data_IF_743616163321
#
_entry.id   IF_743616163321
#
_cell.length_a   1.000
_cell.length_b   1.000
_cell.length_c   1.000
_cell.angle_alpha   90.00
_cell.angle_beta   90.00
_cell.angle_gamma   90.00
#
_symmetry.space_group_name_H-M   'P 1'
#
loop_
_entity.id
_entity.type
_entity.pdbx_description
1 polymer ?
#
# COMPACT_ATOMS: atom_id res chain seq x y z
N UNK A 1 8.62 -9.07 8.51
CA UNK A 1 8.17 -9.90 7.54
C UNK A 1 8.64 -10.92 6.99
N UNK A 2 7.43 -12.17 7.39
CA UNK A 2 7.37 -13.77 6.54
C UNK A 2 7.95 -12.89 5.30
N UNK A 3 8.16 -13.82 4.23
CA UNK A 3 8.25 -13.66 2.74
C UNK A 3 6.89 -14.03 2.12
N UNK A 4 6.73 -12.91 1.25
CA UNK A 4 4.93 -12.87 1.18
C UNK A 4 5.34 -12.33 -0.46
N UNK A 5 3.97 -12.80 -0.84
CA UNK A 5 4.13 -12.48 -2.53
C UNK A 5 2.80 -11.44 -2.14
N UNK A 6 2.94 -10.53 -2.85
CA UNK A 6 1.70 -9.04 -2.79
C UNK A 6 0.97 -8.72 -4.18
N UNK A 7 -0.13 -9.36 -4.08
CA UNK A 7 -1.09 -8.76 -5.27
C UNK A 7 -1.76 -7.82 -5.05
N UNK A 8 -1.31 -6.70 -6.20
CA UNK A 8 -2.22 -5.32 -5.50
C UNK A 8 -4.02 -5.88 -6.82
N UNK A 9 -4.72 -5.89 -5.81
CA UNK A 9 -6.04 -5.64 -6.58
C UNK A 9 -6.53 -4.52 -6.86
N UNK A 10 -6.99 -3.25 -5.81
CA UNK A 10 -7.11 -1.77 -6.63
C UNK A 10 -6.31 -1.19 -5.55
N UNK A 11 -6.47 0.02 -5.93
CA UNK A 11 -5.60 1.07 -5.19
C UNK A 11 -6.81 2.51 -5.00
N UNK A 12 -6.45 3.72 -4.38
CA UNK A 12 -6.96 4.87 -4.43
C UNK A 12 -6.09 5.72 -4.29
N UNK A 13 -6.57 7.41 -4.47
CA UNK A 13 -4.99 8.06 -4.49
C UNK A 13 -6.05 9.64 -4.00
N UNK A 14 -6.04 10.23 -3.22
CA UNK A 14 -6.54 11.43 -2.96
C UNK A 14 -4.89 12.47 -2.81
N UNK A 15 -4.89 13.58 -2.94
CA UNK A 15 -4.27 14.86 -2.66
C UNK A 15 -4.34 15.26 -1.45
N UNK A 16 -3.69 15.26 -0.60
CA UNK A 16 -3.75 15.60 1.04
C UNK A 16 -2.74 16.70 1.44
N UNK A 17 -3.07 18.61 1.06
CA UNK A 17 -2.06 19.30 1.20
C UNK A 17 -0.46 19.40 0.39
N UNK A 18 -0.80 20.49 0.04
CA UNK A 18 1.09 20.59 -0.21
C UNK A 18 1.11 21.34 -1.61
N UNK A 19 0.32 22.20 -1.81
CA UNK A 19 0.93 23.58 -2.94
C UNK A 19 0.72 24.91 -2.55
N UNK A 20 1.27 25.02 -1.15
CA UNK A 20 1.39 26.68 -0.84
C UNK A 20 1.21 28.04 -1.87
N UNK A 21 2.20 27.52 -2.84
CA UNK A 21 2.53 28.62 -3.44
C UNK A 21 2.20 28.12 -5.53
N UNK A 22 1.77 26.74 -5.57
CA UNK A 22 1.55 26.38 -6.44
C UNK A 22 2.28 25.66 -7.56
N UNK A 23 3.87 25.97 -6.96
CA UNK A 23 5.33 25.47 -7.62
C UNK A 23 5.23 23.80 -7.69
N UNK A 24 4.97 23.09 -6.37
CA UNK A 24 5.28 22.04 -6.21
C UNK A 24 3.50 20.60 -6.35
N UNK A 25 3.96 19.74 -6.78
CA UNK A 25 2.50 18.69 -6.72
C UNK A 25 2.35 18.31 -5.29
N UNK A 26 1.19 18.19 -4.96
CA UNK A 26 0.05 17.76 -3.78
C UNK A 26 1.16 16.96 -3.05
N UNK A 27 0.98 16.79 -1.49
CA UNK A 27 1.18 15.33 -0.57
C UNK A 27 0.15 14.37 -1.13
N UNK A 28 -0.03 12.94 -1.11
CA UNK A 28 -1.00 11.90 -1.56
C UNK A 28 -0.88 11.46 -0.08
N UNK A 29 -2.50 10.78 -0.40
CA UNK A 29 -2.81 9.60 0.48
C UNK A 29 -2.80 8.83 -0.21
N UNK A 30 -2.66 7.37 -0.10
CA UNK A 30 -2.59 5.95 -0.87
C UNK A 30 -2.98 5.27 -0.16
N UNK A 31 -4.13 4.59 -0.64
CA UNK A 31 -4.46 3.39 -0.12
C UNK A 31 -5.01 2.56 -1.31
N UNK A 32 -3.70 1.32 -0.82
CA UNK A 32 -4.06 -0.20 -2.01
C UNK A 32 -4.29 -1.03 -0.82
N UNK A 33 -5.18 -2.01 -1.54
CA UNK A 33 -5.81 -3.57 -1.07
C UNK A 33 -5.23 -4.45 -2.07
N UNK A 34 -5.15 -5.51 -0.88
CA UNK A 34 -4.17 -6.86 -1.74
C UNK A 34 -4.77 -7.67 -0.92
N UNK A 35 -4.64 -8.70 -1.89
CA UNK A 35 -4.38 -10.44 -1.95
C UNK A 35 -5.62 -10.70 -2.79
N UNK A 36 -5.60 -11.96 -2.83
CA UNK A 36 -6.42 -12.83 -4.03
C UNK A 36 -8.29 -12.83 -3.81
N UNK A 37 -9.04 -12.38 -5.17
CA UNK A 37 -10.37 -12.53 -5.04
C UNK A 37 -10.48 -13.51 -6.08
N UNK A 38 -11.37 -15.18 -5.53
CA UNK A 38 -12.35 -14.85 -4.60
C UNK A 38 -11.14 -15.77 -3.00
N UNK A 39 -11.98 -15.58 -2.43
CA UNK A 39 -10.96 -16.08 -0.90
C UNK A 39 -11.33 -17.60 -1.21
N UNK A 40 -9.98 -18.36 -0.59
CA UNK A 40 -10.11 -19.98 -1.22
C UNK A 40 -11.07 -20.27 0.29
N UNK A 41 -11.45 -21.36 -0.23
CA UNK A 41 -12.49 -22.55 0.15
C UNK A 41 -12.01 -22.68 2.09
N UNK A 42 -12.78 -22.45 3.22
CA UNK A 42 -12.74 -23.00 4.28
C UNK A 42 -11.87 -24.49 4.45
N UNK A 43 -10.69 -24.89 4.42
CA UNK A 43 -10.27 -25.92 4.60
C UNK A 43 -8.69 -26.95 3.66
N UNK A 44 -8.52 -25.88 3.04
CA UNK A 44 -7.09 -25.54 2.63
C UNK A 44 -5.83 -25.13 3.29
N UNK A 45 -5.95 -24.68 4.58
CA UNK A 45 -5.06 -24.68 5.50
C UNK A 45 -4.10 -25.44 6.43
N UNK A 46 -2.98 -25.45 5.89
CA UNK A 46 -1.93 -26.39 6.63
C UNK A 46 -1.72 -26.00 7.88
N UNK A 47 -1.81 -25.83 9.00
CA UNK A 47 -1.86 -25.21 9.98
C UNK A 47 0.19 -25.10 10.59
N UNK A 48 0.87 -25.89 9.67
CA UNK A 48 2.37 -25.99 9.48
C UNK A 48 3.09 -25.10 8.68
N UNK A 49 2.00 -24.59 7.44
CA UNK A 49 3.04 -23.97 6.44
C UNK A 49 1.95 -22.72 6.16
N UNK A 50 2.25 -21.77 6.58
CA UNK A 50 1.83 -20.01 6.11
C UNK A 50 1.84 -19.52 5.20
N UNK A 51 2.97 -20.20 4.33
CA UNK A 51 3.34 -19.56 3.09
C UNK A 51 2.67 -18.94 2.17
N UNK A 52 1.69 -19.88 1.82
CA UNK A 52 0.73 -20.01 1.01
C UNK A 52 -1.06 -19.17 1.16
N UNK A 53 -0.42 -19.24 2.42
CA UNK A 53 -2.16 -18.56 3.06
C UNK A 53 -2.47 -17.40 2.20
N UNK A 54 -4.04 -17.14 2.08
CA UNK A 54 -4.30 -16.00 1.23
C UNK A 54 -4.16 -14.90 2.33
N UNK A 55 -4.01 -13.91 2.55
CA UNK A 55 -3.87 -12.91 2.86
C UNK A 55 -4.15 -11.54 2.36
N UNK A 56 -5.71 -11.34 2.96
CA UNK A 56 -6.32 -10.19 2.49
C UNK A 56 -5.77 -9.04 3.74
N UNK A 57 -5.18 -7.98 2.88
CA UNK A 57 -4.76 -6.61 3.52
C UNK A 57 -5.00 -5.69 2.95
N UNK A 58 -5.12 -4.38 3.24
CA UNK A 58 -5.18 -2.78 3.26
C UNK A 58 -3.93 -2.21 3.63
N UNK A 59 -2.81 -1.30 2.76
CA UNK A 59 -2.04 -0.79 3.20
C UNK A 59 -1.99 1.07 2.76
N UNK A 60 -1.91 1.82 3.78
CA UNK A 60 -2.48 3.31 3.25
C UNK A 60 -1.06 3.84 3.91
N UNK A 61 -0.56 4.99 2.65
CA UNK A 61 0.44 5.87 2.60
C UNK A 61 0.14 7.30 2.71
N UNK A 62 1.57 8.00 3.39
CA UNK A 62 1.53 9.43 3.30
C UNK A 62 2.54 9.53 2.39
N UNK A 63 2.52 9.98 1.27
CA UNK A 63 3.74 10.23 0.29
C UNK A 63 3.52 12.10 0.28
N UNK A 64 4.98 13.07 0.71
CA UNK A 64 4.96 14.18 0.68
C UNK A 64 5.90 14.61 -0.66
N UNK A 65 5.63 14.99 -1.51
CA UNK A 65 6.56 15.50 -2.90
C UNK A 65 7.83 16.40 -1.88
N UNK A 66 9.13 16.19 -1.95
CA UNK A 66 10.29 16.40 -1.93
C UNK A 66 11.14 17.47 -2.89
N UNK A 67 11.60 16.78 -3.77
CA UNK A 67 11.84 17.14 -5.19
C UNK A 67 12.16 16.45 -6.22
N UNK A 68 12.47 16.08 -7.41
CA UNK A 68 12.29 15.60 -8.76
C UNK A 68 13.41 14.53 -8.71
N UNK A 69 14.48 15.06 -7.74
CA UNK A 69 15.48 14.37 -7.64
C UNK A 69 15.86 13.53 -6.26
N UNK A 70 15.03 13.51 -5.59
CA UNK A 70 14.81 12.53 -4.17
C UNK A 70 13.44 11.59 -4.27
N UNK A 71 13.74 10.49 -4.03
CA UNK A 71 13.00 9.27 -4.28
C UNK A 71 12.48 8.75 -5.55
N UNK A 72 11.57 8.01 -5.78
CA UNK A 72 10.98 7.81 -6.91
C UNK A 72 9.70 8.83 -6.90
N UNK A 73 10.10 9.30 -8.55
CA UNK A 73 9.10 10.63 -8.89
C UNK A 73 9.17 11.82 -7.76
N UNK A 74 9.85 11.76 -6.98
CA UNK A 74 10.24 12.96 -5.99
C UNK A 74 9.44 12.68 -4.78
N UNK A 75 8.78 11.51 -4.60
CA UNK A 75 7.67 11.71 -3.93
C UNK A 75 8.85 10.43 -2.21
N UNK A 76 8.40 10.37 -1.29
CA UNK A 76 8.81 10.15 -0.07
C UNK A 76 7.91 9.44 0.48
N UNK A 77 7.99 8.59 1.29
CA UNK A 77 6.79 8.08 2.51
C UNK A 77 7.17 8.38 3.84
N UNK A 78 6.27 9.29 4.14
CA UNK A 78 6.53 9.88 5.39
C UNK A 78 5.40 9.17 6.49
N UNK A 79 4.82 8.54 5.91
CA UNK A 79 3.84 7.61 6.95
C UNK A 79 3.47 6.17 5.74
N UNK A 80 3.33 5.28 6.65
CA UNK A 80 2.92 4.03 6.23
C UNK A 80 1.84 3.43 7.41
N UNK A 81 0.79 2.27 6.89
CA UNK A 81 0.05 1.92 7.91
C UNK A 81 -0.65 0.17 7.32
N UNK A 82 -0.32 -0.49 7.53
CA UNK A 82 -0.50 -2.16 7.51
C UNK A 82 -1.97 -2.40 8.24
N UNK A 83 -2.55 -3.14 7.43
CA UNK A 83 -3.29 -4.03 8.24
C UNK A 83 -4.03 -5.24 7.47
N UNK A 84 -4.10 -6.08 7.77
CA UNK A 84 -5.02 -7.57 7.82
C UNK A 84 -6.43 -7.11 7.55
N UNK A 85 -7.19 -7.51 6.95
CA UNK A 85 -8.57 -7.33 6.41
C UNK A 85 -9.45 -8.57 6.54
#
# INVERSE_FOLDING_TARGET
MPKSAHETQAFDCHPISGSANGAAPPSLVVTVSHGPNPTPPAGSINPKNFDHLPRVFSHSFILVYTDPTRGEDGYSIVSDSFRFC
#
